data_IF_418871696363
#
_entry.id   IF_418871696363
#
_cell.length_a   1.000
_cell.length_b   1.000
_cell.length_c   1.000
_cell.angle_alpha   90.00
_cell.angle_beta   90.00
_cell.angle_gamma   90.00
#
_symmetry.space_group_name_H-M   'P 1'
#
loop_
_entity.id
_entity.type
_entity.pdbx_description
1 polymer ?
#
# COMPACT_ATOMS: atom_id res chain seq x y z
N UNK A 1 18.60 8.47 20.44
CA UNK A 1 17.03 8.25 20.70
C UNK A 1 16.04 8.45 19.10
N UNK A 2 16.40 9.30 18.54
CA UNK A 2 15.60 9.79 17.14
C UNK A 2 16.05 8.57 15.94
N UNK A 3 17.24 8.32 16.16
CA UNK A 3 17.07 7.04 15.18
C UNK A 3 16.64 5.37 15.40
N UNK A 4 16.32 5.23 16.73
CA UNK A 4 15.71 4.14 17.15
C UNK A 4 14.22 4.35 16.97
N UNK A 5 13.80 5.55 17.66
CA UNK A 5 12.09 5.67 17.36
C UNK A 5 11.65 6.04 15.65
N UNK A 6 12.33 6.10 14.94
CA UNK A 6 11.82 6.23 13.32
C UNK A 6 12.00 4.47 12.66
N UNK A 7 13.41 3.65 13.51
CA UNK A 7 13.23 2.39 13.69
C UNK A 7 11.84 1.66 13.86
N UNK A 8 11.69 1.90 14.98
CA UNK A 8 10.51 1.08 15.64
C UNK A 8 9.38 1.63 14.79
N UNK A 9 9.40 3.14 14.53
CA UNK A 9 7.82 3.20 13.51
C UNK A 9 7.76 2.96 12.16
N UNK A 10 9.52 2.19 11.65
CA UNK A 10 9.37 1.50 10.61
C UNK A 10 8.84 0.03 10.52
N UNK A 11 9.13 -0.98 11.92
CA UNK A 11 8.57 -1.89 11.69
C UNK A 11 7.14 -2.24 12.19
N UNK A 12 6.53 -1.17 12.61
CA UNK A 12 5.33 -0.92 13.22
C UNK A 12 4.29 -0.75 11.41
N UNK A 13 5.35 0.12 10.79
CA UNK A 13 4.21 0.20 9.52
C UNK A 13 4.92 -0.82 8.57
N UNK A 14 5.50 -2.08 8.86
CA UNK A 14 6.18 -2.85 8.31
C UNK A 14 4.89 -3.87 8.73
N UNK A 15 4.68 -4.39 9.86
CA UNK A 15 3.20 -5.23 10.57
C UNK A 15 1.97 -4.23 9.42
N UNK A 16 1.70 -3.14 9.69
CA UNK A 16 0.29 -2.50 9.12
C UNK A 16 0.64 -3.11 7.39
N UNK A 17 1.54 -3.11 6.67
CA UNK A 17 2.14 -3.53 5.44
C UNK A 17 1.81 -4.90 5.57
N UNK A 18 2.06 -6.23 6.16
CA UNK A 18 1.85 -7.65 6.43
C UNK A 18 0.18 -7.73 6.24
N UNK A 19 -0.21 -6.78 7.31
CA UNK A 19 -1.78 -7.47 7.33
C UNK A 19 -2.38 -6.60 6.25
N UNK A 20 -2.32 -5.68 5.28
CA UNK A 20 -2.64 -4.62 4.32
C UNK A 20 -2.82 -6.12 3.04
N UNK A 21 -1.38 -6.83 2.70
CA UNK A 21 -1.20 -7.77 1.78
C UNK A 21 -2.15 -9.32 2.17
N UNK A 22 -1.82 -9.42 3.46
CA UNK A 22 -2.71 -10.65 3.69
C UNK A 22 -4.40 -10.28 2.71
N UNK A 23 -5.07 -9.14 3.75
CA UNK A 23 -6.42 -8.26 3.23
C UNK A 23 -6.67 -8.21 1.57
N UNK A 24 -6.18 -8.31 0.89
CA UNK A 24 -5.66 -7.93 -0.51
C UNK A 24 -5.16 -9.54 -0.98
N UNK A 25 -4.74 -10.56 -0.21
CA UNK A 25 -5.05 -12.20 -0.94
C UNK A 25 -6.18 -12.67 -0.86
N UNK A 26 -7.34 -12.13 0.77
CA UNK A 26 -8.12 -12.74 0.97
C UNK A 26 -9.39 -12.08 -0.07
N UNK A 27 -9.02 -11.37 -0.53
CA UNK A 27 -10.16 -10.42 -1.67
C UNK A 27 -9.91 -10.91 -2.89
N UNK A 28 -8.81 -11.43 -3.57
CA UNK A 28 -8.12 -12.09 -4.45
C UNK A 28 -8.81 -13.67 -4.37
N UNK A 29 -9.27 -14.21 -3.57
CA UNK A 29 -9.47 -15.63 -3.48
C UNK A 29 -10.95 -16.09 -3.10
N UNK A 30 -11.37 -14.84 -2.26
CA UNK A 30 -12.70 -14.96 -1.99
C UNK A 30 -13.69 -13.91 -2.04
N UNK A 31 -12.81 -12.56 -2.53
CA UNK A 31 -13.52 -11.27 -2.58
C UNK A 31 -15.25 -11.85 -3.35
N UNK A 32 -14.41 -12.22 -5.04
CA UNK A 32 -15.94 -12.62 -6.12
C UNK A 32 -15.90 -14.12 -6.20
N UNK A 33 -16.61 -14.24 -6.64
CA UNK A 33 -17.16 -15.48 -6.86
C UNK A 33 -16.83 -16.27 -8.25
N UNK A 34 -16.22 -17.66 -8.37
CA UNK A 34 -15.90 -17.84 -9.83
C UNK A 34 -16.59 -17.43 -10.54
N UNK A 35 -17.65 -18.01 -10.47
CA UNK A 35 -19.23 -18.22 -11.39
C UNK A 35 -19.21 -16.64 -11.76
N UNK A 36 -19.01 -15.30 -11.26
CA UNK A 36 -19.10 -14.13 -11.67
C UNK A 36 -18.07 -13.70 -11.70
N UNK A 37 -16.92 -14.33 -11.89
CA UNK A 37 -15.71 -13.28 -12.01
C UNK A 37 -15.50 -13.13 -13.64
N UNK A 38 -16.10 -14.10 -14.64
CA UNK A 38 -16.04 -13.73 -16.01
C UNK A 38 -16.81 -12.99 -16.54
N UNK A 39 -17.79 -12.42 -15.91
CA UNK A 39 -19.03 -10.96 -16.30
C UNK A 39 -18.00 -9.57 -15.40
N UNK A 40 -17.56 -9.78 -14.40
CA UNK A 40 -17.06 -8.84 -13.81
C UNK A 40 -15.81 -8.54 -14.57
N UNK A 41 -14.69 -8.86 -15.28
CA UNK A 41 -13.79 -8.93 -15.77
C UNK A 41 -14.60 -8.36 -17.44
N UNK A 42 -15.58 -8.32 -17.65
CA UNK A 42 -16.31 -7.67 -18.85
C UNK A 42 -16.35 -6.59 -18.65
N UNK A 43 -17.12 -6.10 -17.44
CA UNK A 43 -17.47 -4.82 -16.74
C UNK A 43 -16.62 -3.92 -16.25
N UNK A 44 -14.94 -4.41 -15.83
CA UNK A 44 -14.09 -3.91 -15.52
C UNK A 44 -12.73 -4.36 -16.41
N UNK A 45 -12.60 -4.58 -17.53
CA UNK A 45 -11.39 -4.99 -18.44
C UNK A 45 -9.83 -4.11 -17.98
N UNK A 46 -9.80 -3.18 -17.10
CA UNK A 46 -8.75 -2.40 -16.86
C UNK A 46 -8.53 -2.08 -15.24
N UNK A 47 -9.43 -3.22 -14.86
CA UNK A 47 -9.69 -2.90 -12.86
C UNK A 47 -7.93 -3.82 -12.50
N UNK A 48 -7.51 -3.46 -11.31
CA UNK A 48 -6.35 -4.30 -10.90
C UNK A 48 -6.33 -5.29 -10.50
N UNK A 49 -8.08 -5.91 -10.29
CA UNK A 49 -8.03 -6.94 -9.43
C UNK A 49 -7.51 -8.25 -9.15
N UNK A 50 -6.90 -8.05 -10.75
CA UNK A 50 -6.26 -9.31 -11.26
C UNK A 50 -5.19 -10.06 -11.14
N UNK A 51 -4.03 -10.87 -10.19
CA UNK A 51 -2.60 -11.25 -10.84
C UNK A 51 -2.02 -9.96 -10.49
N UNK A 52 -1.79 -8.80 -11.38
CA UNK A 52 -0.92 -7.92 -11.05
C UNK A 52 -0.64 -7.44 -9.95
N UNK A 53 -2.36 -7.08 -9.98
CA UNK A 53 -1.93 -6.63 -8.16
C UNK A 53 -1.55 -6.98 -7.16
N UNK A 54 -1.17 -8.43 -6.90
CA UNK A 54 -1.83 -9.51 -6.02
C UNK A 54 -0.03 -9.53 -5.79
N UNK A 55 0.84 -9.72 -7.30
CA UNK A 55 2.47 -9.80 -7.62
C UNK A 55 3.05 -8.42 -7.07
N UNK A 56 2.42 -6.76 -7.29
CA UNK A 56 2.79 -5.62 -6.97
C UNK A 56 3.02 -5.36 -5.61
N UNK A 57 1.82 -5.71 -4.84
CA UNK A 57 1.51 -5.89 -3.43
C UNK A 57 2.43 -6.71 -2.78
N UNK A 58 2.92 -7.94 -3.26
CA UNK A 58 3.82 -9.07 -2.83
C UNK A 58 5.04 -8.59 -2.91
N UNK A 59 5.49 -7.84 -3.82
CA UNK A 59 6.60 -6.65 -3.95
C UNK A 59 7.13 -5.44 -3.08
N UNK A 60 6.08 -5.17 -3.54
CA UNK A 60 5.80 -3.47 -2.39
C UNK A 60 6.07 -4.60 -0.90
N UNK A 61 5.23 -5.48 -0.09
CA UNK A 61 5.83 -6.10 1.03
C UNK A 61 7.37 -6.27 1.17
N UNK A 62 7.55 -7.13 -0.12
CA UNK A 62 9.08 -7.45 0.68
C UNK A 62 10.31 -6.53 0.40
N UNK A 63 9.65 -4.94 -0.17
CA UNK A 63 10.89 -4.11 -0.22
C UNK A 63 10.42 -3.37 1.23
N UNK A 64 9.39 -3.42 1.85
CA UNK A 64 9.01 -2.42 3.02
C UNK A 64 9.53 -3.56 4.30
N UNK A 65 9.71 -4.92 3.92
CA UNK A 65 10.36 -5.41 4.81
C UNK A 65 11.77 -5.22 5.08
N UNK A 66 12.32 -5.48 3.63
CA UNK A 66 13.58 -5.04 3.52
C UNK A 66 13.79 -3.67 3.97
N UNK A 67 13.78 -2.78 3.92
CA UNK A 67 13.74 -1.50 4.61
C UNK A 67 13.61 -1.01 5.93
N UNK A 68 12.99 -1.81 6.42
CA UNK A 68 12.26 -2.13 7.97
C UNK A 68 13.26 -2.70 8.79
N UNK A 69 14.40 -3.19 7.99
CA UNK A 69 16.10 -3.53 8.76
C UNK A 69 16.64 -2.66 9.61
N UNK A 70 17.16 -2.35 10.94
CA UNK A 70 17.82 -1.71 11.61
C UNK A 70 19.00 -0.68 10.74
N UNK A 71 19.00 0.38 10.82
CA UNK A 71 20.00 1.14 9.89
C UNK A 71 21.18 1.53 11.11
N UNK A 72 20.86 1.78 11.94
CA UNK A 72 21.48 2.28 13.56
C UNK A 72 22.27 1.52 13.94
N UNK A 73 22.84 0.05 13.40
CA UNK A 73 23.60 -1.30 13.70
C UNK A 73 24.92 -0.97 12.53
N UNK A 74 24.94 0.04 11.70
CA UNK A 74 25.86 0.11 10.49
C UNK A 74 26.55 1.20 10.85
N UNK A 75 26.69 1.49 12.10
CA UNK A 75 27.57 2.21 12.45
C UNK A 75 28.87 1.95 12.05
N UNK A 76 29.96 2.87 11.59
CA UNK A 76 30.96 2.70 11.11
C UNK A 76 32.28 4.01 12.23
N UNK A 77 33.17 3.16 12.60
CA UNK A 77 34.57 4.35 13.03
C UNK A 77 34.73 4.85 12.10
N UNK A 78 34.72 6.13 12.28
CA UNK A 78 35.18 7.48 11.27
C UNK A 78 36.08 8.32 11.09
N UNK A 79 36.17 8.39 12.94
CA UNK A 79 37.63 9.28 13.27
C UNK A 79 38.00 8.43 14.56
N UNK A 80 38.77 7.39 14.67
CA UNK A 80 39.34 7.42 16.00
C UNK A 80 39.36 8.20 17.67
N UNK A 81 38.51 7.73 18.58
CA UNK A 81 38.55 8.90 19.98
C UNK A 81 37.70 9.74 19.87
N UNK A 82 36.92 10.56 18.66
CA UNK A 82 36.20 11.57 18.34
C UNK A 82 35.13 11.17 18.12
N UNK A 83 35.01 10.02 17.18
CA UNK A 83 33.73 9.80 16.25
C UNK A 83 33.26 8.94 16.01
N UNK A 84 33.60 7.79 17.60
CA UNK A 84 33.72 6.58 17.48
C UNK A 84 31.70 5.85 17.40
N UNK A 85 30.79 6.80 17.60
CA UNK A 85 29.35 6.41 17.11
C UNK A 85 28.77 7.38 16.55
N UNK A 86 28.05 6.86 15.23
CA UNK A 86 27.06 7.78 14.30
C UNK A 86 26.08 7.32 15.28
N UNK A 87 25.05 8.05 14.60
CA UNK A 87 23.54 7.77 15.18
C UNK A 87 23.06 7.35 14.02
N UNK A 88 22.78 7.66 12.93
CA UNK A 88 22.58 7.05 11.26
C UNK A 88 20.48 7.51 11.53
N UNK A 89 20.84 8.70 12.08
CA UNK A 89 19.20 9.21 12.40
C UNK A 89 19.10 9.90 11.01
N UNK A 90 19.70 10.44 10.07
CA UNK A 90 18.66 11.47 8.98
C UNK A 90 18.59 9.79 8.03
N UNK A 91 19.37 8.93 7.92
CA UNK A 91 19.10 7.50 6.86
C UNK A 91 18.07 7.11 7.64
N UNK A 92 17.51 6.62 8.78
CA UNK A 92 16.43 6.25 9.50
C UNK A 92 15.21 6.99 9.20
N UNK A 93 15.50 8.14 8.93
CA UNK A 93 14.30 9.34 8.54
C UNK A 93 13.89 9.13 7.39
N UNK A 94 14.80 9.28 6.37
CA UNK A 94 15.14 8.47 4.93
C UNK A 94 14.29 7.01 4.71
N UNK A 95 14.79 6.01 5.03
CA UNK A 95 13.99 5.36 4.74
C UNK A 95 12.75 5.00 4.98
N UNK A 96 12.15 5.38 6.69
CA UNK A 96 10.95 5.75 7.10
C UNK A 96 10.11 6.31 5.85
N UNK A 97 10.50 7.28 5.24
CA UNK A 97 9.66 8.12 4.50
C UNK A 97 9.71 7.30 3.20
N UNK A 98 9.95 6.67 2.65
CA UNK A 98 10.55 5.47 1.84
C UNK A 98 9.35 4.11 1.81
N UNK A 99 9.83 4.04 3.28
CA UNK A 99 8.77 2.54 4.06
C UNK A 99 7.20 3.28 3.45
N UNK A 100 7.13 4.93 3.95
CA UNK A 100 5.72 5.11 4.20
C UNK A 100 4.90 5.33 2.74
N UNK A 101 5.80 6.39 1.75
CA UNK A 101 5.45 5.98 0.40
C UNK A 101 5.19 4.65 0.01
N UNK A 102 5.81 3.73 0.16
CA UNK A 102 5.24 2.34 -0.78
C UNK A 102 4.31 1.38 0.52
N UNK A 103 4.00 1.84 1.21
CA UNK A 103 2.60 1.43 2.10
C UNK A 103 1.54 2.53 1.68
N UNK A 104 1.53 3.46 1.81
CA UNK A 104 0.45 4.17 1.21
C UNK A 104 -0.04 3.63 -0.50
N UNK A 105 1.21 3.39 -1.52
CA UNK A 105 0.91 2.64 -2.72
C UNK A 105 -0.05 1.59 -2.32
N UNK A 106 0.39 0.47 -1.30
CA UNK A 106 0.07 -0.82 -0.87
C UNK A 106 -1.46 -0.76 -0.67
N UNK A 107 -1.75 0.27 0.22
CA UNK A 107 -2.88 0.67 0.51
C UNK A 107 -4.14 1.50 -0.18
N UNK A 108 -3.62 1.75 -1.08
CA UNK A 108 -4.60 2.58 -2.66
C UNK A 108 -4.66 0.99 -3.22
N UNK A 109 -3.79 -0.25 -3.29
CA UNK A 109 -4.14 -1.30 -3.70
C UNK A 109 -4.97 -2.19 -3.48
N UNK A 110 -5.20 -2.10 -1.53
CA UNK A 110 -6.20 -2.78 -0.99
C UNK A 110 -7.24 -2.09 -1.66
N UNK A 111 -7.38 -0.62 -1.10
CA UNK A 111 -8.49 0.12 -1.67
C UNK A 111 -9.80 -0.20 -2.08
N UNK A 112 -8.89 -0.08 -3.85
CA UNK A 112 -9.62 -0.78 -4.91
C UNK A 112 -9.99 -1.92 -5.34
N UNK A 113 -9.38 -2.93 -4.97
CA UNK A 113 -10.31 -4.07 -4.47
C UNK A 113 -10.93 -4.13 -3.69
N UNK A 114 -10.65 -3.61 -2.79
CA UNK A 114 -12.21 -3.90 -1.60
C UNK A 114 -13.33 -2.81 -2.36
N UNK A 115 -13.31 -2.07 -2.90
CA UNK A 115 -14.27 -1.23 -3.99
C UNK A 115 -14.69 -2.35 -4.97
N UNK A 116 -13.90 -2.91 -5.59
CA UNK A 116 -13.89 -3.92 -6.62
C UNK A 116 -15.32 -5.30 -6.46
N UNK A 117 -14.64 -5.19 -4.72
CA UNK A 117 -15.48 -6.61 -4.14
C UNK A 117 -16.80 -6.15 -3.66
N UNK A 118 -16.95 -5.35 -3.34
CA UNK A 118 -18.31 -4.41 -2.71
C UNK A 118 -19.38 -3.60 -4.26
N UNK A 119 -18.25 -3.18 -5.37
CA UNK A 119 -19.07 -3.15 -6.48
C UNK A 119 -19.79 -4.36 -7.08
N UNK A 120 -19.42 -5.68 -6.49
CA UNK A 120 -19.91 -7.13 -7.02
C UNK A 120 -21.22 -7.42 -6.23
N UNK A 121 -21.52 -6.88 -5.26
CA UNK A 121 -22.63 -6.98 -4.04
C UNK A 121 -24.19 -6.30 -4.47
N UNK A 122 -25.29 -6.85 -4.80
CA UNK A 122 -26.23 -6.64 -5.23
C UNK A 122 -26.65 -5.22 -4.32
N UNK A 123 -26.62 -4.98 -3.05
CA UNK A 123 -26.60 -3.88 -2.37
C UNK A 123 -25.47 -3.61 -1.55
N UNK A 124 -25.26 -2.60 -1.69
CA UNK A 124 -23.77 -2.00 -0.68
C UNK A 124 -24.49 -2.03 0.84
N UNK A 125 -23.23 -2.76 1.65
CA UNK A 125 -23.76 -2.51 2.96
C UNK A 125 -23.72 -1.25 3.40
N UNK A 126 -24.02 -1.03 4.95
CA UNK A 126 -23.42 0.23 5.75
C UNK A 126 -22.70 0.50 6.35
N UNK A 127 -21.82 1.64 5.62
CA UNK A 127 -20.74 1.86 5.62
C UNK A 127 -19.55 2.91 6.44
N UNK A 128 -18.95 3.49 7.38
CA UNK A 128 -18.78 4.32 8.04
C UNK A 128 -18.11 5.31 7.31
N UNK A 129 -18.18 6.45 7.72
CA UNK A 129 -17.61 7.86 6.72
C UNK A 129 -16.37 7.68 6.39
N UNK A 130 -15.34 7.00 6.94
CA UNK A 130 -14.32 7.11 6.58
C UNK A 130 -13.94 5.86 5.63
N UNK A 131 -14.79 4.29 5.24
CA UNK A 131 -14.59 3.81 4.14
C UNK A 131 -15.60 4.33 3.21
N UNK A 132 -17.18 4.88 3.62
CA UNK A 132 -17.62 6.03 2.70
C UNK A 132 -16.39 6.87 1.88
N UNK A 133 -15.82 7.62 2.12
CA UNK A 133 -14.75 8.56 1.48
C UNK A 133 -13.82 7.91 0.53
N UNK A 134 -13.34 6.72 1.37
CA UNK A 134 -12.32 6.02 -0.02
C UNK A 134 -12.78 4.75 -1.13
N UNK A 135 -14.45 4.53 -0.86
CA UNK A 135 -15.16 4.51 -2.00
C UNK A 135 -15.55 5.16 -2.65
N UNK A 136 -15.80 6.74 -2.25
CA UNK A 136 -16.09 7.66 -3.17
C UNK A 136 -14.73 8.50 -4.01
N UNK A 137 -13.68 8.01 -3.49
CA UNK A 137 -12.66 8.71 -3.92
C UNK A 137 -11.87 7.86 -4.97
N UNK A 138 -12.58 6.11 -5.16
CA UNK A 138 -12.06 5.34 -6.17
C UNK A 138 -13.01 5.22 -7.33
N UNK A 139 -14.48 5.80 -6.90
CA UNK A 139 -14.87 6.70 -7.46
C UNK A 139 -14.91 7.64 -8.50
N UNK A 140 -14.47 8.72 -7.81
CA UNK A 140 -13.82 10.12 -8.48
C UNK A 140 -12.69 9.43 -9.19
N UNK A 141 -11.60 8.71 -8.98
CA UNK A 141 -10.78 8.46 -10.03
C UNK A 141 -10.70 7.79 -10.94
N UNK A 142 -11.86 6.62 -10.93
CA UNK A 142 -12.26 5.95 -11.83
C UNK A 142 -12.95 6.28 -12.75
N UNK A 143 -13.68 7.52 -12.75
CA UNK A 143 -14.44 8.66 -14.13
C UNK A 143 -13.37 9.95 -14.81
N UNK A 144 -12.50 10.18 -13.48
CA UNK A 144 -11.15 11.10 -14.32
C UNK A 144 -10.00 10.25 -15.15
N UNK A 145 -9.85 9.48 -14.79
CA UNK A 145 -9.22 8.06 -15.60
C UNK A 145 -9.48 7.93 -16.53
N UNK A 146 -10.49 7.44 -16.41
CA UNK A 146 -11.33 6.90 -17.51
C UNK A 146 -10.55 4.99 -17.80
N UNK A 147 -11.51 4.47 -18.33
CA UNK A 147 -11.43 3.24 -18.47
C UNK A 147 -9.81 2.28 -19.54
N UNK A 148 -9.26 3.92 -19.93
CA UNK A 148 -8.34 3.17 -20.59
C UNK A 148 -6.69 3.13 -20.41
N UNK A 149 -6.97 3.75 -18.90
CA UNK A 149 -5.78 4.27 -18.09
C UNK A 149 -5.04 2.65 -17.60
N UNK A 150 -3.47 2.30 -17.44
CA UNK A 150 -3.10 1.56 -17.07
C UNK A 150 -3.22 1.41 -15.44
N UNK A 151 -3.42 0.04 -14.78
CA UNK A 151 -3.16 -0.02 -13.34
C UNK A 151 -2.70 0.59 -12.68
N UNK A 152 -1.14 1.22 -12.79
CA UNK A 152 0.02 2.04 -12.55
C UNK A 152 -0.83 3.11 -12.25
N UNK A 153 -1.45 3.93 -13.62
CA UNK A 153 -1.72 5.46 -13.28
C UNK A 153 -2.65 5.28 -12.49
N UNK A 154 -3.78 4.67 -11.95
CA UNK A 154 -4.90 4.62 -11.47
C UNK A 154 -4.53 4.53 -9.95
N UNK A 155 -3.61 3.65 -9.28
CA UNK A 155 -3.43 3.48 -8.73
C UNK A 155 -2.63 4.95 -7.68
N UNK A 156 -1.47 5.62 -8.78
CA UNK A 156 -0.82 6.69 -7.89
C UNK A 156 -2.19 7.95 -8.08
N UNK A 157 -3.08 7.73 -9.08
CA UNK A 157 -3.80 8.62 -8.61
C UNK A 157 -4.45 8.69 -7.40
N UNK A 158 -5.09 7.84 -7.31
CA UNK A 158 -5.49 7.18 -6.09
C UNK A 158 -4.91 7.13 -4.82
N UNK A 159 -3.70 6.86 -5.06
CA UNK A 159 -2.55 7.37 -3.64
C UNK A 159 -2.45 8.40 -3.34
N UNK A 160 -2.31 9.35 -4.49
CA UNK A 160 -2.32 11.08 -4.05
C UNK A 160 -3.85 11.70 -3.70
N UNK A 161 -4.68 10.95 -4.23
CA UNK A 161 -5.93 11.34 -3.77
C UNK A 161 -6.11 10.95 -2.02
N UNK A 162 -5.44 10.06 -1.59
CA UNK A 162 -6.05 9.43 -0.57
C UNK A 162 -5.28 9.94 0.90
N UNK A 163 -3.82 10.23 0.18
CA UNK A 163 -2.55 10.60 1.11
C UNK A 163 -2.09 11.80 0.54
N UNK A 164 -2.42 13.02 1.05
CA UNK A 164 -1.78 14.31 0.56
C UNK A 164 -0.47 14.33 0.90
N UNK A 165 0.36 14.87 0.65
CA UNK A 165 1.88 14.98 0.14
C UNK A 165 2.17 16.03 1.44
#
# INVERSE_FOLDING_TARGET
MLGLSFESLRLALAHVAMLSERRINRLRFHGIPAGRMAEWRKRFPFRPYQGPSVHSAAALLAEIKHLANPVTLATTLVNPDAEDHSTLAPQSVTLTRTVLNRLQTLLAIEAVMACDVLGDEAELPELGAGSLSVVEAVGDITDEVGDVASAAVFIEALRKRLFVD
#
